data_IF_447335533021
#
_entry.id   IF_447335533021
#
_cell.length_a   1.000
_cell.length_b   1.000
_cell.length_c   1.000
_cell.angle_alpha   90.00
_cell.angle_beta   90.00
_cell.angle_gamma   90.00
#
_symmetry.space_group_name_H-M   'P 1'
#
loop_
_entity.id
_entity.type
_entity.pdbx_description
1 polymer ?
#
# COMPACT_ATOMS: atom_id res chain seq x y z
N UNK A 1 4.67 -20.55 13.65
CA UNK A 1 5.62 -19.68 14.34
C UNK A 1 5.72 -18.40 13.55
N UNK A 2 5.66 -17.54 14.60
CA UNK A 2 5.56 -15.87 13.91
C UNK A 2 6.89 -15.35 13.95
N UNK A 3 7.47 -15.01 13.15
CA UNK A 3 8.82 -14.91 13.13
C UNK A 3 8.67 -13.11 12.81
N UNK A 4 9.42 -12.03 13.62
CA UNK A 4 9.40 -10.52 13.24
C UNK A 4 10.20 -9.86 13.20
N UNK A 5 11.11 -9.10 12.08
CA UNK A 5 12.15 -8.53 11.59
C UNK A 5 12.11 -6.99 11.20
N UNK A 6 12.82 -5.99 11.62
CA UNK A 6 12.68 -4.60 11.47
C UNK A 6 12.90 -4.63 9.57
N UNK A 7 12.70 -4.28 9.21
CA UNK A 7 13.16 -3.98 7.74
C UNK A 7 12.25 -2.54 7.09
N UNK A 8 13.47 -2.33 6.68
CA UNK A 8 13.19 -0.83 5.55
C UNK A 8 13.29 -1.08 4.19
N UNK A 9 11.54 -1.13 4.20
CA UNK A 9 11.25 -2.06 2.41
C UNK A 9 11.91 -0.78 1.23
N UNK A 10 12.26 0.36 1.61
CA UNK A 10 12.97 1.32 0.55
C UNK A 10 14.54 0.79 0.76
N UNK A 11 15.04 0.52 1.37
CA UNK A 11 17.03 -0.05 1.11
C UNK A 11 16.77 -1.05 0.35
N UNK A 12 17.29 -0.80 -0.88
CA UNK A 12 17.78 -2.48 -1.48
C UNK A 12 18.51 -3.31 -0.72
N UNK A 13 19.64 -3.02 0.43
CA UNK A 13 20.42 -4.19 0.59
C UNK A 13 19.75 -4.45 1.79
N UNK A 14 19.46 -4.10 2.69
CA UNK A 14 18.26 -4.78 3.36
C UNK A 14 17.28 -5.70 2.83
N UNK A 15 16.56 -5.30 2.12
CA UNK A 15 15.47 -5.92 1.45
C UNK A 15 16.28 -7.64 0.78
N UNK A 16 17.44 -7.19 0.36
CA UNK A 16 18.05 -8.73 -0.35
C UNK A 16 18.74 -8.98 0.61
N UNK A 17 19.17 -8.63 1.83
CA UNK A 17 19.31 -9.49 2.72
C UNK A 17 18.55 -9.85 3.84
N UNK A 18 17.16 -9.12 3.63
CA UNK A 18 15.97 -10.32 3.92
C UNK A 18 15.45 -11.03 3.39
N UNK A 19 15.79 -11.14 2.08
CA UNK A 19 15.22 -12.49 1.25
C UNK A 19 16.34 -13.41 1.36
N UNK A 20 17.51 -13.63 1.37
CA UNK A 20 18.46 -14.05 1.65
C UNK A 20 18.41 -15.08 2.87
N UNK A 21 17.64 -14.29 3.86
CA UNK A 21 17.61 -14.88 5.02
C UNK A 21 15.76 -15.48 4.95
N UNK A 22 15.60 -16.13 4.21
CA UNK A 22 14.03 -16.56 3.53
C UNK A 22 14.13 -17.29 2.83
N UNK A 23 14.00 -19.09 2.74
CA UNK A 23 14.33 -20.20 2.07
C UNK A 23 12.69 -20.04 1.11
N UNK A 24 11.77 -20.21 1.47
CA UNK A 24 10.71 -20.08 0.75
C UNK A 24 9.65 -19.05 1.14
N UNK A 25 8.74 -18.57 0.08
CA UNK A 25 7.57 -17.39 0.19
C UNK A 25 6.50 -17.89 -1.06
N UNK A 26 5.73 -18.34 0.04
CA UNK A 26 4.30 -18.41 -1.17
C UNK A 26 2.93 -16.93 -0.97
N UNK A 27 3.19 -16.05 -0.14
CA UNK A 27 2.71 -14.86 -0.28
C UNK A 27 3.19 -13.82 0.30
N UNK A 28 3.39 -13.10 -0.71
CA UNK A 28 3.46 -11.41 -0.12
C UNK A 28 2.39 -10.56 -0.36
N UNK A 29 2.49 -10.11 1.13
CA UNK A 29 1.48 -9.63 1.61
C UNK A 29 2.16 -7.64 1.73
N UNK A 30 1.94 -6.93 0.94
CA UNK A 30 2.73 -5.66 1.17
C UNK A 30 1.68 -4.43 1.17
N UNK A 31 1.98 -4.41 2.80
CA UNK A 31 1.22 -2.97 3.26
C UNK A 31 1.68 -1.63 3.90
N UNK A 32 3.03 -1.42 3.12
CA UNK A 32 4.13 -0.65 3.01
C UNK A 32 3.17 0.47 2.57
N UNK A 33 2.90 1.91 3.31
CA UNK A 33 2.70 3.03 2.58
C UNK A 33 2.88 4.29 3.42
N UNK A 34 2.44 5.44 3.09
CA UNK A 34 2.71 6.82 3.08
C UNK A 34 1.56 7.61 3.19
N UNK A 35 0.75 8.61 3.80
CA UNK A 35 -0.38 9.20 3.04
C UNK A 35 0.47 10.70 3.43
N UNK A 36 0.53 11.74 2.12
CA UNK A 36 0.99 12.96 2.40
C UNK A 36 -0.89 13.26 2.19
N UNK A 37 -0.99 14.56 2.62
CA UNK A 37 -1.93 14.98 2.96
C UNK A 37 -2.08 16.85 2.04
N UNK A 38 -2.47 16.69 1.46
CA UNK A 38 -2.45 18.21 0.38
C UNK A 38 -3.03 18.06 -1.06
N UNK A 39 -2.97 18.93 -1.74
CA UNK A 39 -3.28 19.43 -3.25
C UNK A 39 -2.03 19.31 -3.80
N UNK A 40 -2.23 19.50 -4.88
CA UNK A 40 -0.74 19.16 -5.85
C UNK A 40 -0.16 20.30 -5.32
N UNK A 41 -0.73 21.88 -4.88
CA UNK A 41 0.23 23.02 -4.41
C UNK A 41 0.95 22.98 -3.11
N UNK A 42 0.20 22.09 -2.16
CA UNK A 42 0.92 21.34 -1.11
C UNK A 42 1.86 20.72 -1.13
N UNK A 43 2.14 19.55 -2.42
CA UNK A 43 3.19 18.45 -2.57
C UNK A 43 4.13 19.31 -2.92
N UNK A 44 5.56 19.53 -2.29
CA UNK A 44 6.55 19.92 -2.91
C UNK A 44 7.52 18.26 -3.39
N UNK A 45 8.20 18.75 -4.24
CA UNK A 45 9.50 17.52 -4.81
C UNK A 45 9.81 16.37 -3.50
N UNK A 46 10.15 16.85 -2.43
CA UNK A 46 10.67 16.00 -1.23
C UNK A 46 9.40 15.26 -0.86
N UNK A 47 7.99 15.65 -0.73
CA UNK A 47 6.90 14.89 -0.19
C UNK A 47 6.66 13.97 -1.65
N UNK A 48 7.10 14.66 -2.43
CA UNK A 48 6.92 13.90 -3.89
C UNK A 48 7.44 12.24 -3.96
N UNK A 49 8.63 12.73 -4.26
CA UNK A 49 9.71 11.70 -4.28
C UNK A 49 9.80 10.56 -2.85
N UNK A 50 9.47 11.15 -1.72
CA UNK A 50 9.52 10.34 -0.65
C UNK A 50 7.62 9.30 -0.81
N UNK A 51 7.19 9.82 -1.14
CA UNK A 51 5.11 9.20 -1.62
C UNK A 51 5.80 8.41 -2.18
N UNK A 52 6.64 8.67 -3.25
CA UNK A 52 6.81 7.40 -4.98
C UNK A 52 7.81 6.00 -3.84
N UNK A 53 9.14 6.60 -3.33
CA UNK A 53 9.38 5.93 -2.75
C UNK A 53 9.13 4.69 -1.88
N UNK A 54 8.39 5.65 -0.91
CA UNK A 54 7.62 4.43 0.50
C UNK A 54 6.86 3.49 -0.20
N UNK A 55 5.59 4.37 -1.14
CA UNK A 55 4.34 3.43 -1.25
C UNK A 55 4.25 2.64 -3.13
N UNK A 56 5.45 3.47 -3.64
CA UNK A 56 5.68 2.42 -5.04
C UNK A 56 6.95 1.98 -5.54
N UNK A 57 8.31 2.25 -4.79
CA UNK A 57 9.32 1.88 -4.99
C UNK A 57 9.28 0.41 -3.73
N UNK A 58 9.16 1.19 -2.76
CA UNK A 58 8.96 -0.71 -1.88
C UNK A 58 8.42 -1.86 -2.11
N UNK A 59 7.00 -1.57 -2.81
CA UNK A 59 6.43 -2.75 -3.42
C UNK A 59 7.26 -2.92 -4.74
N UNK A 60 7.64 -2.26 -5.93
CA UNK A 60 8.32 -3.01 -6.55
C UNK A 60 9.55 -3.27 -5.91
N UNK A 61 10.34 -2.90 -5.02
CA UNK A 61 11.94 -3.82 -4.59
C UNK A 61 11.34 -5.05 -3.46
N UNK A 62 10.30 -5.46 -2.82
CA UNK A 62 10.10 -6.37 -2.56
C UNK A 62 9.36 -7.36 -3.37
N UNK A 63 8.60 -7.07 -4.16
CA UNK A 63 7.97 -7.52 -5.15
C UNK A 63 9.23 -8.84 -6.30
N UNK A 64 9.90 -7.67 -6.95
CA UNK A 64 11.23 -8.51 -7.58
C UNK A 64 12.47 -8.97 -6.82
N UNK A 65 12.44 -8.74 -5.67
CA UNK A 65 13.40 -9.37 -4.64
C UNK A 65 13.04 -10.72 -4.49
N UNK A 66 11.61 -10.87 -4.10
CA UNK A 66 10.65 -12.20 -3.88
C UNK A 66 10.51 -12.61 -4.84
N UNK A 67 10.34 -12.58 -6.22
CA UNK A 67 8.93 -12.97 -7.28
C UNK A 67 10.20 -14.37 -8.07
N UNK A 68 11.48 -14.36 -7.90
CA UNK A 68 12.62 -15.45 -8.45
C UNK A 68 12.22 -16.83 -7.49
N UNK A 69 11.92 -16.64 -6.02
CA UNK A 69 11.97 -17.57 -5.67
C UNK A 69 10.38 -18.49 -5.68
N UNK A 70 9.63 -17.92 -6.08
CA UNK A 70 7.75 -18.10 -6.53
C UNK A 70 7.96 -18.55 -7.91
N UNK A 71 8.67 -18.20 -9.01
CA UNK A 71 8.85 -18.67 -10.25
C UNK A 71 9.37 -20.13 -10.23
N UNK A 72 10.42 -20.34 -9.02
CA UNK A 72 11.11 -21.77 -9.09
C UNK A 72 9.79 -22.80 -8.36
N UNK A 73 9.22 -22.24 -8.00
CA UNK A 73 8.24 -22.99 -7.48
C UNK A 73 7.27 -23.10 -8.28
N UNK A 74 6.60 -22.90 -9.21
CA UNK A 74 5.45 -22.35 -10.23
C UNK A 74 4.43 -21.82 -8.97
N UNK A 75 4.62 -21.41 -8.35
CA UNK A 75 3.64 -20.95 -7.19
C UNK A 75 3.72 -19.81 -6.93
N UNK A 76 2.70 -18.76 -6.20
CA UNK A 76 2.96 -18.11 -5.41
C UNK A 76 2.07 -16.53 -5.88
N UNK A 77 2.11 -15.83 -4.57
CA UNK A 77 0.61 -15.18 -4.59
C UNK A 77 1.16 -13.91 -3.81
N UNK A 78 1.04 -12.62 -4.54
CA UNK A 78 1.51 -11.18 -4.46
C UNK A 78 0.03 -10.22 -4.22
N UNK A 79 0.05 -9.69 -2.86
CA UNK A 79 -1.24 -8.81 -2.25
C UNK A 79 -0.94 -7.65 -2.22
N UNK A 80 -1.04 -6.82 -2.84
CA UNK A 80 -0.45 -5.02 -2.31
C UNK A 80 -2.06 -4.38 -2.07
N UNK A 81 -1.77 -3.35 -0.66
CA UNK A 81 -2.56 -2.89 -0.04
C UNK A 81 -2.45 -1.47 -0.76
N UNK A 82 -3.61 -1.35 -1.96
CA UNK A 82 -3.93 0.37 -2.66
C UNK A 82 -5.05 1.06 -1.51
N UNK A 83 -5.14 1.66 -2.18
CA UNK A 83 -6.46 2.29 -1.51
C UNK A 83 -8.09 2.83 -2.97
N UNK A 84 -9.14 2.34 -1.98
CA UNK A 84 -10.17 3.45 -3.00
C UNK A 84 -9.85 4.46 -3.51
N UNK A 85 -9.03 5.65 -2.68
CA UNK A 85 -8.25 6.59 -3.07
C UNK A 85 -7.55 6.08 -4.19
N UNK A 86 -7.71 5.94 -5.29
CA UNK A 86 -6.86 5.70 -6.16
C UNK A 86 -7.13 5.99 -7.91
N UNK A 87 -6.95 4.92 -8.54
CA UNK A 87 -8.31 5.28 -10.03
C UNK A 87 -9.73 4.67 -10.05
N UNK A 88 -10.16 4.52 -8.68
CA UNK A 88 -11.40 3.93 -8.42
C UNK A 88 -11.89 5.62 -8.05
N UNK A 89 -11.68 6.49 -7.17
CA UNK A 89 -12.43 7.22 -6.35
C UNK A 89 -11.04 8.56 -6.58
N UNK A 90 -11.44 9.75 -6.76
CA UNK A 90 -10.70 10.80 -6.25
C UNK A 90 -11.13 11.15 -4.57
N UNK A 91 -10.16 11.68 -3.86
CA UNK A 91 -10.36 12.34 -2.68
C UNK A 91 -9.45 13.37 -1.97
N UNK A 92 -10.80 14.18 -1.62
CA UNK A 92 -10.03 15.85 -1.42
C UNK A 92 -8.72 15.44 -0.43
N UNK A 93 -7.59 16.70 -0.98
CA UNK A 93 -6.23 16.71 -0.05
C UNK A 93 -5.51 15.48 -0.01
N UNK A 94 -5.91 14.84 -1.28
CA UNK A 94 -5.22 13.48 -1.50
C UNK A 94 -4.00 13.41 -2.87
N UNK A 95 -3.88 14.08 -3.66
CA UNK A 95 -2.79 14.56 -4.65
C UNK A 95 -1.69 13.46 -4.49
N UNK A 96 -0.63 13.52 -4.37
CA UNK A 96 0.50 12.26 -4.84
C UNK A 96 -0.09 11.03 -3.88
N UNK A 97 -0.93 10.76 -2.87
CA UNK A 97 -1.28 9.28 -2.14
C UNK A 97 -2.37 8.80 -3.39
N UNK A 98 -3.16 9.34 -3.69
CA UNK A 98 -3.93 9.06 -4.78
C UNK A 98 -3.26 8.35 -5.86
N UNK A 99 -1.93 9.14 -6.18
CA UNK A 99 -1.69 9.32 -7.73
C UNK A 99 -0.63 7.95 -7.48
N UNK A 100 0.39 7.89 -6.21
CA UNK A 100 0.68 6.41 -6.09
C UNK A 100 0.23 4.95 -5.91
N UNK A 101 -1.30 5.37 -5.48
CA UNK A 101 -2.10 3.70 -4.57
C UNK A 101 -2.57 3.87 -6.27
N UNK A 102 -2.66 4.48 -7.36
CA UNK A 102 -3.28 4.43 -8.61
C UNK A 102 -2.16 3.68 -9.33
N UNK A 103 -0.72 4.09 -9.20
CA UNK A 103 0.57 3.47 -9.62
C UNK A 103 0.60 1.71 -9.19
N UNK A 104 0.10 2.00 -7.87
CA UNK A 104 -0.04 0.08 -7.63
C UNK A 104 -1.03 -0.49 -8.43
N UNK A 105 -2.07 -0.36 -8.53
CA UNK A 105 -3.36 -0.50 -9.61
C UNK A 105 -2.79 -0.95 -10.81
N UNK A 106 -1.89 -0.23 -11.07
CA UNK A 106 -1.59 -0.43 -12.90
C UNK A 106 -0.14 -1.48 -12.45
N UNK A 107 0.61 -1.14 -11.06
CA UNK A 107 1.97 -2.11 -11.42
C UNK A 107 1.45 -3.79 -10.62
N UNK A 108 0.19 -4.31 -10.07
CA UNK A 108 -0.25 -5.10 -9.75
C UNK A 108 -0.98 -6.27 -11.19
N UNK A 109 -1.93 -5.22 -12.00
CA UNK A 109 -2.37 -5.37 -13.61
C UNK A 109 -1.13 -6.12 -14.09
N UNK A 110 -0.22 -5.14 -14.26
CA UNK A 110 1.51 -5.75 -15.22
C UNK A 110 1.57 -6.99 -14.78
N UNK A 111 2.19 -7.61 -13.12
CA UNK A 111 2.94 -7.91 -12.77
C UNK A 111 1.61 -9.41 -13.19
N UNK A 112 0.55 -9.55 -12.99
CA UNK A 112 -0.39 -10.27 -13.13
C UNK A 112 -0.52 -11.00 -14.63
N UNK A 113 -0.63 -10.18 -15.70
CA UNK A 113 -0.54 -10.69 -17.15
C UNK A 113 1.01 -11.27 -16.90
N UNK A 114 2.29 -10.98 -16.57
CA UNK A 114 3.37 -10.95 -17.19
C UNK A 114 3.60 -12.25 -16.24
N UNK A 115 3.07 -12.90 -15.21
CA UNK A 115 3.50 -13.92 -14.50
C UNK A 115 2.48 -14.75 -13.96
N UNK A 116 1.10 -14.81 -14.73
CA UNK A 116 -0.27 -15.88 -14.27
C UNK A 116 -0.08 -17.07 -15.49
N UNK A 117 0.92 -17.15 -15.87
CA UNK A 117 1.34 -18.66 -17.07
C UNK A 117 2.52 -18.99 -16.13
N UNK A 118 3.35 -18.29 -15.33
CA UNK A 118 4.17 -19.28 -14.51
C UNK A 118 3.53 -19.40 -12.79
N UNK A 119 2.39 -19.69 -12.61
CA UNK A 119 1.31 -19.57 -11.61
C UNK A 119 1.46 -18.90 -10.23
N UNK A 120 1.95 -17.28 -10.64
CA UNK A 120 2.13 -16.42 -9.84
C UNK A 120 0.75 -15.64 -10.44
N UNK A 121 0.00 -15.56 -8.78
CA UNK A 121 -1.42 -14.32 -8.89
C UNK A 121 -0.93 -13.00 -8.21
N UNK A 122 -1.24 -12.16 -8.88
CA UNK A 122 -0.79 -10.71 -8.27
C UNK A 122 -2.51 -10.34 -8.33
N UNK A 123 -2.68 -9.24 -7.12
CA UNK A 123 -3.92 -8.71 -6.91
C UNK A 123 -3.52 -7.34 -5.54
N UNK A 124 -4.45 -6.52 -5.88
CA UNK A 124 -4.54 -5.34 -5.36
C UNK A 124 -5.94 -5.48 -4.00
N UNK A 125 -5.62 -4.95 -2.80
CA UNK A 125 -6.68 -4.92 -2.13
C UNK A 125 -6.93 -3.16 -2.01
N UNK A 126 -8.36 -2.62 -2.14
CA UNK A 126 -8.64 -1.17 -2.14
C UNK A 126 -9.15 -0.88 -0.88
N UNK A 127 -8.80 -0.82 0.37
CA UNK A 127 -9.75 -0.37 1.29
C UNK A 127 -9.84 1.14 1.49
N UNK A 128 -11.29 1.15 1.98
CA UNK A 128 -12.07 2.38 2.22
C UNK A 128 -11.42 3.18 3.42
N UNK A 129 -11.97 3.84 4.45
CA UNK A 129 -11.61 4.55 5.24
C UNK A 129 -11.70 2.92 6.59
N UNK A 130 -10.95 2.58 7.36
CA UNK A 130 -10.49 1.73 8.38
C UNK A 130 -10.79 2.58 9.61
N UNK A 131 -11.28 2.15 10.95
CA UNK A 131 -11.43 2.59 11.93
C UNK A 131 -10.13 2.54 12.72
N UNK A 132 -8.69 2.91 12.49
CA UNK A 132 -7.47 2.17 13.46
C UNK A 132 -7.24 3.09 14.11
N UNK A 133 -5.91 2.64 14.80
CA UNK A 133 -5.14 3.62 15.69
C UNK A 133 -4.92 5.01 15.36
N UNK A 134 -4.02 4.83 13.63
CA UNK A 134 -3.86 5.87 12.41
C UNK A 134 -4.58 6.75 12.56
N UNK A 135 -5.79 6.36 12.00
CA UNK A 135 -7.18 7.06 11.90
C UNK A 135 -7.47 7.81 13.30
N UNK A 136 -7.53 7.38 14.35
CA UNK A 136 -8.07 8.32 15.55
C UNK A 136 -6.97 9.36 15.74
N UNK A 137 -5.42 9.10 15.38
CA UNK A 137 -4.45 9.93 15.29
C UNK A 137 -4.80 11.45 14.70
N UNK A 138 -5.13 10.76 12.94
CA UNK A 138 -5.30 11.60 12.42
C UNK A 138 -6.63 12.72 12.81
N UNK A 139 -7.72 12.00 13.31
CA UNK A 139 -8.56 12.52 13.56
C UNK A 139 -8.85 13.83 14.44
N UNK A 140 -7.82 13.08 15.85
CA UNK A 140 -7.12 14.01 16.66
C UNK A 140 -6.64 15.27 16.35
N UNK A 141 -5.96 15.29 15.18
CA UNK A 141 -4.97 16.15 14.91
C UNK A 141 -5.23 17.43 13.91
N UNK A 142 -6.48 17.01 13.48
CA UNK A 142 -7.45 18.01 12.71
C UNK A 142 -7.64 19.36 13.58
N UNK A 143 -8.04 20.47 12.84
CA UNK A 143 -9.08 21.65 13.76
C UNK A 143 -10.04 21.85 14.31
N UNK A 144 -10.81 20.51 13.91
CA UNK A 144 -12.30 20.00 14.07
C UNK A 144 -12.26 18.22 14.46
N UNK A 145 -12.03 18.21 15.35
CA UNK A 145 -11.66 16.37 15.46
C UNK A 145 -13.04 15.88 15.41
N UNK A 146 -14.41 17.01 15.53
CA UNK A 146 -15.76 16.00 15.76
C UNK A 146 -16.51 16.63 14.18
N UNK A 147 -15.70 17.87 13.73
CA UNK A 147 -16.54 17.48 11.88
C UNK A 147 -15.77 16.79 11.01
N UNK A 148 -13.98 16.64 11.13
CA UNK A 148 -13.58 15.67 10.58
C UNK A 148 -13.96 13.99 10.98
N UNK A 149 -14.38 13.69 12.21
CA UNK A 149 -14.94 12.30 11.97
C UNK A 149 -16.47 12.32 10.90
N UNK A 150 -16.95 12.83 11.26
CA UNK A 150 -18.63 13.42 10.49
C UNK A 150 -17.90 13.21 9.01
N UNK A 151 -17.07 13.76 8.57
CA UNK A 151 -16.54 13.82 6.73
C UNK A 151 -15.94 12.71 6.72
N UNK A 152 -15.33 11.94 7.45
CA UNK A 152 -14.35 10.50 7.12
C UNK A 152 -15.67 9.48 6.63
N UNK A 153 -16.64 9.29 7.97
CA UNK A 153 -18.10 8.56 7.24
C UNK A 153 -18.83 9.44 7.10
N UNK A 154 -19.05 10.48 6.35
CA UNK A 154 -19.74 10.84 5.03
C UNK A 154 -19.34 10.51 3.49
N UNK A 155 -18.04 10.45 3.94
CA UNK A 155 -17.03 9.96 2.55
C UNK A 155 -17.32 8.11 2.08
N UNK A 156 -17.51 7.45 3.49
CA UNK A 156 -18.22 6.00 2.98
C UNK A 156 -20.00 5.75 2.89
N UNK A 157 -20.10 5.03 1.70
CA UNK A 157 -20.84 4.70 1.14
C UNK A 157 -21.98 4.27 1.86
N UNK A 158 -21.22 2.92 3.25
CA UNK A 158 -22.06 2.34 3.67
C UNK A 158 -22.74 3.48 5.36
N UNK A 159 -22.60 4.70 5.13
CA UNK A 159 -22.77 5.48 6.17
C UNK A 159 -21.50 5.10 7.84
N UNK A 160 -21.01 4.46 7.63
CA UNK A 160 -19.94 4.39 8.88
C UNK A 160 -18.33 3.90 8.41
N UNK A 161 -17.82 3.93 9.14
CA UNK A 161 -16.61 3.12 8.98
C UNK A 161 -16.09 2.11 8.50
N UNK A 162 -15.17 1.00 8.16
CA UNK A 162 -15.11 0.10 8.29
C UNK A 162 -13.89 -0.37 9.81
N UNK A 163 -14.24 -1.71 10.39
CA UNK A 163 -13.64 -2.22 11.31
C UNK A 163 -12.33 -2.89 10.98
N UNK A 164 -11.34 -2.69 11.56
CA UNK A 164 -10.30 -3.81 11.33
C UNK A 164 -10.34 -5.28 11.17
N UNK A 165 -11.49 -5.99 11.82
CA UNK A 165 -11.58 -7.16 12.22
C UNK A 165 -12.54 -7.66 10.57
N UNK A 166 -13.63 -6.87 9.63
CA UNK A 166 -13.94 -7.11 8.23
C UNK A 166 -13.11 -7.29 7.06
#
# INVERSE_FOLDING_TARGET
>A
NLQTKELDATNKEKVNAFAASVNEIDVLFHAVGFVHHGTIMDCDSEEFYRSINVNVYSAYLMSSTLLPTMLKKKQGNIIIVSSAASNVKGAPNRFIYGTTKAALNGFVKAMAVDYVKDGIRCNAILPGTVETPSWHERVNMADDPKQARIDFINRQAMGRLAQPEE
#
